data_IF_058931390080
#
_entry.id   IF_058931390080
#
_cell.length_a   1.000
_cell.length_b   1.000
_cell.length_c   1.000
_cell.angle_alpha   90.00
_cell.angle_beta   90.00
_cell.angle_gamma   90.00
#
_symmetry.space_group_name_H-M   'P 1'
#
loop_
_entity.id
_entity.type
_entity.pdbx_description
1 polymer ?
#
# COMPACT_ATOMS: atom_id res chain seq x y z
N UNK A 1 -1.12 9.64 12.05
CA UNK A 1 -1.65 8.86 10.86
C UNK A 1 -0.73 8.30 9.93
N UNK A 2 -0.26 9.23 9.13
CA UNK A 2 0.46 8.76 8.49
C UNK A 2 1.96 7.50 8.41
N UNK A 3 2.08 7.80 9.22
CA UNK A 3 3.34 6.67 10.02
C UNK A 3 2.68 5.49 9.96
N UNK A 4 1.76 5.16 10.57
CA UNK A 4 0.93 3.91 10.21
C UNK A 4 0.65 3.52 8.77
N UNK A 5 0.29 4.67 8.09
CA UNK A 5 0.18 4.09 7.03
C UNK A 5 1.10 3.77 6.00
N UNK A 6 2.61 3.78 5.92
CA UNK A 6 4.02 4.09 5.85
C UNK A 6 4.01 2.25 5.81
N UNK A 7 3.86 1.95 7.09
CA UNK A 7 3.99 0.48 7.57
C UNK A 7 3.67 -0.68 6.26
N UNK A 8 2.23 -0.07 6.11
CA UNK A 8 1.30 -1.55 5.17
C UNK A 8 2.35 -0.68 3.36
N UNK A 9 3.27 -0.23 2.74
CA UNK A 9 3.91 -0.10 2.08
C UNK A 9 4.76 -1.03 1.82
N UNK A 10 5.21 -1.57 3.02
CA UNK A 10 6.31 -3.12 2.65
C UNK A 10 5.60 -4.34 2.77
N UNK A 11 4.07 -4.33 3.34
CA UNK A 11 3.10 -5.36 3.79
C UNK A 11 2.77 -5.49 1.76
N UNK A 12 2.11 -4.60 1.35
CA UNK A 12 1.55 -4.70 -0.02
C UNK A 12 2.81 -5.07 -1.06
N UNK A 13 3.91 -4.69 -0.82
CA UNK A 13 5.17 -5.23 -1.89
C UNK A 13 5.31 -6.55 -1.30
N UNK A 14 5.53 -7.30 -0.11
CA UNK A 14 5.49 -8.34 -0.17
C UNK A 14 4.70 -8.90 -0.77
N UNK A 15 2.87 -8.50 -0.35
CA UNK A 15 1.96 -9.42 -1.21
C UNK A 15 1.92 -9.35 -2.70
N UNK A 16 2.37 -8.03 -3.34
CA UNK A 16 2.34 -8.03 -5.05
C UNK A 16 3.07 -9.36 -5.11
N UNK A 17 4.49 -9.15 -4.39
CA UNK A 17 5.95 -10.08 -5.08
C UNK A 17 5.25 -11.32 -4.58
N UNK A 18 4.75 -11.80 -3.42
CA UNK A 18 4.36 -13.32 -3.24
C UNK A 18 2.88 -13.90 -3.84
N UNK A 19 1.66 -12.98 -3.92
CA UNK A 19 0.55 -13.31 -4.47
C UNK A 19 0.95 -13.24 -5.96
N UNK A 20 1.31 -12.11 -6.63
CA UNK A 20 1.29 -12.07 -7.58
C UNK A 20 0.18 -10.77 -7.72
N UNK A 21 -0.11 -10.40 -7.08
CA UNK A 21 -1.68 -9.20 -7.15
C UNK A 21 -1.19 -7.72 -7.45
N UNK A 22 -1.72 -7.35 -7.19
CA UNK A 22 -1.59 -5.53 -8.17
C UNK A 22 -1.73 -5.07 -6.46
N UNK A 23 -1.49 -3.64 -6.28
CA UNK A 23 -1.49 -2.96 -5.45
C UNK A 23 -3.17 -2.87 -4.62
N UNK A 24 -4.25 -2.04 -5.54
CA UNK A 24 -5.25 -2.09 -5.18
C UNK A 24 -6.19 -3.62 -4.64
N UNK A 25 -5.58 -4.57 -5.20
CA UNK A 25 -5.87 -6.03 -4.95
C UNK A 25 -5.70 -6.42 -3.27
N UNK A 26 -3.97 -6.13 -2.88
CA UNK A 26 -3.22 -6.35 -1.75
C UNK A 26 -3.54 -5.24 -0.74
N UNK A 27 -4.30 -3.88 -0.88
CA UNK A 27 -5.19 -3.18 -0.89
C UNK A 27 -6.46 -3.47 0.20
N UNK A 28 -7.35 -4.40 -0.88
CA UNK A 28 -8.83 -5.13 -0.35
C UNK A 28 -8.24 -6.10 0.70
N UNK A 29 -7.18 -6.64 0.37
CA UNK A 29 -6.96 -8.22 1.33
C UNK A 29 -6.54 -7.45 2.66
N UNK A 30 -6.14 -6.68 2.88
CA UNK A 30 -5.72 -5.43 3.88
C UNK A 30 -6.95 -4.80 4.84
N UNK A 31 -8.43 -5.10 3.92
CA UNK A 31 -9.04 -4.07 4.40
C UNK A 31 -9.20 -2.51 4.45
N UNK A 32 -8.15 -2.31 3.71
CA UNK A 32 -8.05 -0.75 3.63
C UNK A 32 -8.96 0.01 2.78
N UNK A 33 -10.08 1.43 3.12
CA UNK A 33 -10.84 2.10 3.44
C UNK A 33 -10.17 2.16 1.84
N UNK A 34 -11.18 3.38 0.92
CA UNK A 34 -10.73 3.75 -0.78
C UNK A 34 -10.21 4.81 -0.42
N UNK A 35 -10.21 6.11 0.77
CA UNK A 35 -9.37 7.01 1.73
C UNK A 35 -7.96 6.34 1.82
N UNK A 36 -7.94 5.61 2.63
CA UNK A 36 -6.69 5.00 3.35
C UNK A 36 -5.51 4.41 2.14
N UNK A 37 -6.62 3.34 0.72
CA UNK A 37 -6.39 3.38 -0.70
C UNK A 37 -5.10 4.74 -1.44
N UNK A 38 -5.98 5.53 -1.46
CA UNK A 38 -5.72 7.02 -2.24
C UNK A 38 -4.15 7.64 -1.36
N UNK A 39 -4.26 7.47 -0.01
CA UNK A 39 -3.14 7.80 0.75
C UNK A 39 -2.37 7.16 0.45
N UNK A 40 -2.34 5.54 0.65
CA UNK A 40 -0.90 4.99 0.46
C UNK A 40 -0.67 4.96 -0.89
N UNK A 41 -1.35 5.17 -1.51
CA UNK A 41 -0.75 5.26 -3.40
C UNK A 41 0.45 6.48 -3.56
N UNK A 42 -0.49 7.59 -2.68
CA UNK A 42 -0.02 8.82 -2.89
C UNK A 42 1.88 8.73 -2.49
N UNK A 43 1.72 7.79 -0.99
CA UNK A 43 3.02 7.94 -0.04
C UNK A 43 3.60 6.68 -1.35
N UNK A 44 3.05 5.60 -1.96
CA UNK A 44 4.06 4.89 -2.45
C UNK A 44 4.81 5.96 -3.73
N UNK A 45 3.99 7.08 -4.35
CA UNK A 45 4.92 7.49 -5.76
C UNK A 45 5.87 8.37 -4.76
N UNK A 46 5.33 9.03 -3.29
CA UNK A 46 7.09 10.09 -2.85
C UNK A 46 8.03 9.05 -2.40
N UNK A 47 7.84 7.68 -1.65
CA UNK A 47 9.00 6.67 -1.73
C UNK A 47 9.64 6.29 -2.67
N UNK A 48 8.88 6.07 -4.08
CA UNK A 48 9.82 6.42 -4.97
C UNK A 48 10.53 7.16 -5.56
N UNK A 49 10.60 8.22 -5.72
CA UNK A 49 11.12 9.35 -5.78
C UNK A 49 12.76 9.43 -5.09
N UNK A 50 13.09 9.02 -4.42
CA UNK A 50 14.24 8.86 -2.85
C UNK A 50 15.54 7.90 -3.39
#
# INVERSE_FOLDING_TARGET
MEETMKNYLPAIDIMMCHLGINFEQACEQLGLNPLEQETLSKLQEQERTE
#
